data_IF_908415438205
#
_entry.id   IF_908415438205
#
_cell.length_a   1.000
_cell.length_b   1.000
_cell.length_c   1.000
_cell.angle_alpha   90.00
_cell.angle_beta   90.00
_cell.angle_gamma   90.00
#
_symmetry.space_group_name_H-M   'P 1'
#
loop_
_entity.id
_entity.type
_entity.pdbx_description
1 polymer ?
#
# COMPACT_ATOMS: atom_id res chain seq x y z
N UNK A 1 -23.96 57.10 30.48
CA UNK A 1 -24.44 57.60 29.87
C UNK A 1 -23.74 57.41 28.37
N UNK A 2 -23.32 56.19 27.74
CA UNK A 2 -22.69 55.77 26.72
C UNK A 2 -23.45 56.00 25.21
N UNK A 3 -22.91 56.79 24.73
CA UNK A 3 -24.04 56.78 23.14
C UNK A 3 -23.57 56.00 22.35
N UNK A 4 -24.22 55.16 21.78
CA UNK A 4 -24.08 54.11 20.70
C UNK A 4 -24.20 55.22 19.80
N UNK A 5 -22.91 55.15 18.83
CA UNK A 5 -22.78 55.70 17.03
C UNK A 5 -23.05 54.36 16.67
N UNK A 6 -24.32 54.51 15.97
CA UNK A 6 -24.94 53.99 14.66
C UNK A 6 -24.34 54.37 13.51
N UNK A 7 -22.90 53.95 12.72
CA UNK A 7 -22.58 54.25 11.98
C UNK A 7 -23.07 53.69 10.49
N UNK A 8 -24.32 54.56 9.44
CA UNK A 8 -24.66 53.94 8.34
C UNK A 8 -23.56 53.26 7.59
N UNK A 9 -24.19 52.23 6.82
CA UNK A 9 -22.75 52.01 5.86
C UNK A 9 -22.31 52.76 4.65
N UNK A 10 -21.88 52.99 4.14
CA UNK A 10 -21.23 53.57 3.24
C UNK A 10 -21.78 53.04 1.78
N UNK A 11 -21.87 53.85 0.88
CA UNK A 11 -22.34 53.33 -0.77
C UNK A 11 -21.26 52.29 -1.24
N UNK A 12 -20.06 52.36 -0.98
CA UNK A 12 -19.42 51.52 -1.06
C UNK A 12 -19.38 50.15 -0.61
N UNK A 13 -19.87 49.62 0.34
CA UNK A 13 -20.23 48.53 1.28
C UNK A 13 -21.74 47.63 0.81
N UNK A 14 -22.03 48.64 0.25
CA UNK A 14 -23.41 48.37 -0.39
C UNK A 14 -23.29 48.17 -1.39
N UNK A 15 -22.25 48.23 -2.64
CA UNK A 15 -21.74 47.88 -3.72
C UNK A 15 -21.20 46.72 -3.91
N UNK A 16 -20.37 46.22 -2.70
CA UNK A 16 -19.52 45.60 -2.32
C UNK A 16 -20.83 44.07 -1.72
N UNK A 17 -21.36 44.44 -1.11
CA UNK A 17 -21.99 43.70 -0.50
C UNK A 17 -22.79 42.63 -2.21
N UNK A 18 -23.20 43.92 -2.57
CA UNK A 18 -24.34 43.63 -4.11
C UNK A 18 -23.33 42.54 -5.00
N UNK A 19 -22.02 43.30 -5.66
CA UNK A 19 -21.13 42.30 -6.20
C UNK A 19 -21.35 40.96 -5.68
N UNK A 20 -20.85 40.83 -4.99
CA UNK A 20 -20.88 39.45 -4.29
C UNK A 20 -22.24 38.53 -4.39
N UNK A 21 -23.15 39.02 -3.91
CA UNK A 21 -24.26 38.19 -4.08
C UNK A 21 -24.72 38.15 -5.45
N UNK A 22 -24.37 38.97 -6.62
CA UNK A 22 -24.40 38.77 -8.09
C UNK A 22 -23.00 37.56 -8.34
N UNK A 23 -21.92 37.50 -7.62
CA UNK A 23 -21.08 36.19 -7.91
C UNK A 23 -21.52 34.78 -7.74
N UNK A 24 -22.11 35.03 -6.29
CA UNK A 24 -22.84 33.63 -6.05
C UNK A 24 -24.03 33.42 -6.46
N UNK A 25 -25.12 34.06 -7.17
CA UNK A 25 -26.27 34.10 -8.04
C UNK A 25 -25.34 33.39 -9.23
N UNK A 26 -24.77 34.12 -9.77
CA UNK A 26 -24.10 33.24 -11.14
C UNK A 26 -22.99 32.23 -10.83
N UNK A 27 -22.81 31.78 -10.20
CA UNK A 27 -21.97 30.64 -9.60
C UNK A 27 -23.18 29.48 -9.41
N UNK A 28 -24.46 29.82 -8.31
CA UNK A 28 -25.35 29.12 -8.22
C UNK A 28 -26.12 28.48 -10.23
N UNK A 29 -26.05 29.69 -11.16
CA UNK A 29 -26.55 29.49 -12.43
C UNK A 29 -25.63 28.12 -12.70
N UNK A 30 -24.64 28.64 -12.69
CA UNK A 30 -23.63 27.50 -13.42
C UNK A 30 -23.33 26.09 -12.78
N UNK A 31 -23.69 26.04 -11.31
CA UNK A 31 -24.17 24.71 -11.02
C UNK A 31 -25.10 23.92 -11.32
N UNK A 32 -26.17 24.77 -11.18
CA UNK A 32 -27.45 24.44 -12.08
C UNK A 32 -27.40 23.53 -13.09
N UNK A 33 -26.91 24.17 -14.21
CA UNK A 33 -26.21 24.17 -15.31
C UNK A 33 -25.86 23.13 -15.91
N UNK A 34 -24.46 23.21 -14.75
CA UNK A 34 -23.58 21.69 -15.24
C UNK A 34 -24.38 19.97 -14.55
N UNK A 35 -25.23 20.80 -13.49
CA UNK A 35 -26.33 19.35 -13.17
C UNK A 35 -27.35 18.84 -13.90
N UNK A 36 -27.65 19.51 -14.64
CA UNK A 36 -28.69 19.14 -15.80
C UNK A 36 -28.05 18.99 -17.08
N UNK A 37 -26.75 19.42 -17.14
CA UNK A 37 -25.95 19.04 -18.38
C UNK A 37 -25.68 17.49 -18.26
N UNK A 38 -25.11 17.34 -16.68
CA UNK A 38 -24.73 15.80 -16.43
C UNK A 38 -25.85 14.83 -16.50
N UNK A 39 -26.98 15.20 -15.90
CA UNK A 39 -28.37 14.71 -15.61
C UNK A 39 -29.34 14.37 -16.86
N UNK A 40 -28.35 14.88 -17.87
CA UNK A 40 -29.08 15.07 -19.51
C UNK A 40 -27.98 13.58 -19.83
N UNK A 41 -26.95 13.46 -20.05
CA UNK A 41 -26.22 12.43 -20.64
C UNK A 41 -26.44 11.12 -19.89
N UNK A 42 -27.46 11.24 -19.04
CA UNK A 42 -28.12 9.56 -18.23
C UNK A 42 -29.26 9.28 -19.22
N UNK A 43 -30.35 10.62 -20.20
CA UNK A 43 -31.52 10.10 -20.45
C UNK A 43 -31.38 10.05 -21.79
N UNK A 44 -30.70 9.04 -22.66
CA UNK A 44 -31.12 8.95 -24.00
C UNK A 44 -30.55 7.31 -23.89
N UNK A 45 -31.67 6.54 -24.28
CA UNK A 45 -31.98 5.15 -25.42
C UNK A 45 -32.36 4.09 -24.41
N UNK A 46 -33.76 4.56 -24.00
CA UNK A 46 -34.67 3.28 -23.78
C UNK A 46 -35.12 3.54 -25.24
N UNK A 47 -34.89 3.01 -26.63
CA UNK A 47 -35.53 2.74 -27.62
C UNK A 47 -35.60 0.91 -27.41
N UNK A 48 -37.30 0.69 -27.76
CA UNK A 48 -37.21 -0.80 -28.03
C UNK A 48 -36.86 -1.09 -29.15
N UNK A 49 -35.88 -2.00 -29.03
CA UNK A 49 -35.33 -3.04 -30.63
C UNK A 49 -35.33 -4.39 -29.79
N UNK A 50 -36.58 -4.40 -30.82
CA UNK A 50 -36.94 -6.31 -30.95
C UNK A 50 -35.71 -7.29 -30.82
N UNK A 51 -36.13 -8.37 -29.93
CA UNK A 51 -35.09 -9.19 -30.05
C UNK A 51 -34.67 -9.60 -31.52
N UNK A 52 -33.61 -8.95 -31.37
CA UNK A 52 -32.66 -9.63 -32.37
C UNK A 52 -31.69 -11.00 -32.08
N UNK A 53 -31.73 -11.67 -31.84
CA UNK A 53 -30.93 -12.89 -31.24
C UNK A 53 -29.47 -12.58 -31.58
N UNK A 54 -28.78 -12.13 -30.54
CA UNK A 54 -27.29 -12.00 -30.93
C UNK A 54 -26.47 -13.98 -30.22
N UNK A 55 -26.14 -14.14 -31.62
CA UNK A 55 -25.36 -15.76 -31.33
C UNK A 55 -24.27 -15.52 -29.46
N UNK A 56 -24.44 -16.36 -28.93
CA UNK A 56 -24.09 -15.96 -27.25
C UNK A 56 -22.72 -16.16 -28.06
N UNK A 57 -21.54 -15.46 -27.29
CA UNK A 57 -20.23 -15.17 -27.72
C UNK A 57 -19.72 -16.46 -27.01
N UNK A 58 -18.74 -17.64 -27.68
CA UNK A 58 -18.52 -18.66 -27.20
C UNK A 58 -16.64 -18.29 -27.46
N UNK A 59 -16.40 -18.93 -26.01
CA UNK A 59 -14.98 -18.62 -25.79
C UNK A 59 -14.33 -19.67 -25.49
N UNK A 60 -13.32 -20.17 -26.18
CA UNK A 60 -12.61 -21.56 -26.75
C UNK A 60 -11.42 -21.30 -25.64
N UNK A 61 -10.81 -21.97 -24.68
CA UNK A 61 -9.45 -22.38 -23.95
C UNK A 61 -9.43 -23.44 -24.22
N UNK A 62 -7.74 -23.43 -24.83
CA UNK A 62 -7.21 -25.15 -25.08
C UNK A 62 -5.79 -25.16 -24.45
N UNK A 63 -6.20 -26.14 -23.11
CA UNK A 63 -5.31 -26.67 -22.35
C UNK A 63 -5.98 -27.72 -21.47
N UNK A 64 -5.51 -28.17 -20.24
CA UNK A 64 -5.62 -29.29 -19.42
C UNK A 64 -6.40 -28.29 -18.55
N UNK A 65 -7.84 -28.55 -17.70
CA UNK A 65 -8.20 -27.83 -16.60
C UNK A 65 -8.69 -28.93 -16.09
N UNK A 66 -9.19 -28.71 -14.68
CA UNK A 66 -9.56 -29.67 -13.49
C UNK A 66 -10.53 -28.35 -12.91
N UNK A 67 -11.72 -29.17 -13.20
CA UNK A 67 -13.53 -28.72 -12.13
C UNK A 67 -13.27 -29.17 -10.66
N UNK A 68 -14.31 -28.65 -9.87
CA UNK A 68 -14.04 -28.76 -8.40
C UNK A 68 -13.41 -30.00 -7.58
N UNK A 69 -14.30 -30.89 -9.05
CA UNK A 69 -14.06 -32.38 -8.20
C UNK A 69 -12.77 -32.56 -8.99
N UNK A 70 -11.87 -32.46 -9.15
CA UNK A 70 -10.52 -32.61 -9.85
C UNK A 70 -10.56 -33.85 -10.83
N UNK A 71 -11.74 -33.92 -11.62
CA UNK A 71 -12.03 -33.74 -13.45
C UNK A 71 -11.19 -33.13 -14.44
N UNK A 72 -10.36 -34.27 -15.00
CA UNK A 72 -9.81 -33.00 -16.01
C UNK A 72 -9.91 -33.06 -17.41
N UNK A 73 -9.91 -31.96 -17.88
CA UNK A 73 -10.38 -31.40 -19.42
C UNK A 73 -9.39 -30.84 -20.16
N UNK A 74 -9.72 -31.49 -21.15
CA UNK A 74 -8.63 -30.77 -22.57
C UNK A 74 -9.26 -29.67 -23.34
N UNK A 75 -9.24 -28.65 -23.59
CA UNK A 75 -10.16 -27.88 -24.82
C UNK A 75 -11.57 -27.97 -24.10
N UNK A 76 -11.40 -26.47 -23.19
CA UNK A 76 -12.99 -26.27 -22.93
C UNK A 76 -13.77 -25.07 -23.56
N UNK A 77 -15.05 -25.36 -24.18
CA UNK A 77 -15.77 -24.22 -24.61
C UNK A 77 -16.50 -23.45 -23.66
N UNK A 78 -16.32 -22.26 -22.83
CA UNK A 78 -17.23 -21.34 -22.25
C UNK A 78 -18.49 -20.73 -23.26
N UNK A 79 -19.51 -20.27 -22.42
CA UNK A 79 -21.00 -20.12 -22.96
C UNK A 79 -21.00 -19.26 -22.07
N UNK A 80 -21.68 -18.03 -21.82
CA UNK A 80 -22.31 -17.11 -21.23
C UNK A 80 -24.14 -17.83 -20.98
N UNK A 81 -24.24 -18.14 -19.74
CA UNK A 81 -25.78 -18.29 -19.40
C UNK A 81 -26.21 -16.93 -18.94
N UNK A 82 -27.68 -17.07 -19.07
CA UNK A 82 -28.89 -16.03 -19.40
C UNK A 82 -28.26 -15.01 -18.58
N UNK A 83 -27.21 -15.14 -16.80
CA UNK A 83 -27.01 -14.07 -15.93
C UNK A 83 -26.00 -13.53 -16.60
N UNK A 84 -25.17 -13.85 -17.54
CA UNK A 84 -23.88 -13.30 -18.19
C UNK A 84 -22.90 -14.17 -17.27
N UNK A 85 -23.11 -14.73 -16.87
CA UNK A 85 -21.48 -15.83 -16.01
C UNK A 85 -21.25 -16.79 -17.05
N UNK A 86 -19.98 -17.00 -17.52
CA UNK A 86 -19.32 -17.85 -17.85
C UNK A 86 -19.06 -19.47 -17.70
N UNK A 87 -20.10 -20.46 -18.39
CA UNK A 87 -20.29 -22.15 -17.83
C UNK A 87 -19.33 -22.27 -19.18
N UNK A 88 -19.01 -23.85 -18.35
CA UNK A 88 -18.12 -25.00 -19.32
C UNK A 88 -19.71 -25.78 -20.32
N UNK A 89 -19.64 -25.61 -21.94
CA UNK A 89 -19.63 -26.32 -22.32
C UNK A 89 -19.19 -28.26 -22.62
N UNK A 90 -20.17 -28.89 -22.60
CA UNK A 90 -19.36 -30.45 -22.45
C UNK A 90 -19.35 -31.02 -24.15
N UNK A 91 -18.51 -31.13 -24.88
CA UNK A 91 -18.41 -32.02 -25.93
C UNK A 91 -17.91 -31.22 -27.55
N UNK A 92 -16.85 -30.38 -27.50
CA UNK A 92 -16.99 -29.63 -28.45
C UNK A 92 -15.15 -29.58 -28.70
N UNK A 93 -14.34 -30.47 -29.73
CA UNK A 93 -13.25 -30.21 -30.42
C UNK A 93 -13.31 -29.03 -31.15
N UNK A 94 -12.75 -27.70 -30.90
CA UNK A 94 -12.56 -26.75 -31.75
C UNK A 94 -10.61 -26.11 -31.57
N UNK A 95 -10.21 -26.25 -32.32
CA UNK A 95 -8.90 -25.19 -32.32
C UNK A 95 -9.27 -23.49 -32.50
N UNK A 96 -8.68 -22.80 -31.56
CA UNK A 96 -9.11 -21.00 -31.75
C UNK A 96 -7.94 -20.91 -30.83
N UNK A 97 -7.48 -19.50 -31.24
CA UNK A 97 -6.38 -18.50 -31.41
C UNK A 97 -6.72 -17.72 -30.54
N UNK A 98 -5.17 -18.01 -30.17
CA UNK A 98 -4.66 -17.51 -28.90
C UNK A 98 -5.07 -15.49 -28.64
N UNK A 99 -5.69 -14.77 -28.93
CA UNK A 99 -5.91 -13.54 -29.00
C UNK A 99 -6.94 -13.06 -27.58
N UNK A 100 -7.77 -13.81 -27.31
CA UNK A 100 -8.69 -13.44 -25.64
C UNK A 100 -8.65 -13.66 -24.09
N UNK A 101 -7.48 -14.31 -24.03
CA UNK A 101 -6.88 -14.75 -23.15
C UNK A 101 -6.99 -13.53 -22.02
N UNK A 102 -6.96 -12.42 -22.26
CA UNK A 102 -6.45 -10.93 -21.16
C UNK A 102 -8.22 -10.74 -20.70
N UNK A 103 -9.50 -11.06 -21.73
CA UNK A 103 -10.77 -10.64 -21.54
C UNK A 103 -11.33 -11.65 -20.47
N UNK A 104 -11.02 -13.21 -20.83
CA UNK A 104 -11.64 -13.97 -19.39
C UNK A 104 -10.43 -13.58 -18.07
N UNK A 105 -9.52 -13.58 -18.19
CA UNK A 105 -8.99 -13.03 -17.35
C UNK A 105 -9.36 -12.09 -16.10
N UNK A 106 -9.90 -11.34 -16.93
CA UNK A 106 -10.48 -10.01 -16.07
C UNK A 106 -11.82 -10.37 -15.58
N UNK A 107 -12.89 -11.30 -16.51
CA UNK A 107 -14.16 -11.51 -15.60
C UNK A 107 -14.41 -12.17 -14.35
N UNK A 108 -12.88 -13.22 -14.57
CA UNK A 108 -13.11 -14.33 -13.52
C UNK A 108 -12.45 -13.56 -12.02
N UNK A 109 -11.77 -12.24 -12.28
CA UNK A 109 -10.78 -11.72 -11.36
C UNK A 109 -11.55 -10.80 -10.38
N UNK A 110 -11.61 -11.37 -9.38
CA UNK A 110 -13.09 -10.53 -8.11
C UNK A 110 -11.76 -9.75 -7.22
N UNK A 111 -12.19 -8.92 -6.45
CA UNK A 111 -11.78 -8.29 -5.13
C UNK A 111 -12.06 -8.76 -3.91
N UNK A 112 -11.11 -8.54 -3.33
CA UNK A 112 -11.00 -9.77 -2.07
C UNK A 112 -10.01 -8.76 -0.88
N UNK A 113 -10.59 -9.25 0.54
CA UNK A 113 -9.61 -8.93 1.57
C UNK A 113 -8.19 -9.16 1.36
N UNK A 114 -7.38 -8.54 1.96
CA UNK A 114 -6.03 -8.81 1.89
C UNK A 114 -5.46 -10.11 2.61
N UNK A 115 -4.63 -11.09 2.20
CA UNK A 115 -4.23 -12.55 2.67
C UNK A 115 -2.84 -11.72 3.16
N UNK A 116 -2.39 -11.15 2.86
CA UNK A 116 -0.65 -10.51 3.12
C UNK A 116 -0.90 -9.06 3.61
N UNK A 117 -0.53 -8.36 4.65
CA UNK A 117 0.08 -6.87 5.10
C UNK A 117 1.37 -6.55 5.47
N UNK A 118 1.95 -5.46 4.39
CA UNK A 118 3.39 -5.27 5.12
C UNK A 118 2.84 -3.94 6.16
N UNK A 119 3.04 -3.96 7.50
CA UNK A 119 2.36 -3.71 8.56
C UNK A 119 3.39 -2.42 8.93
N UNK A 120 4.96 -2.71 9.00
CA UNK A 120 5.89 -2.11 9.38
C UNK A 120 7.50 -1.87 8.44
N UNK A 121 7.92 -1.30 8.83
CA UNK A 121 8.04 0.21 9.49
C UNK A 121 8.17 1.55 9.10
N UNK A 122 7.86 2.26 9.61
CA UNK A 122 7.69 3.46 8.42
C UNK A 122 9.49 4.04 8.21
N UNK A 123 9.80 3.90 7.27
CA UNK A 123 11.30 4.20 6.63
C UNK A 123 12.13 3.05 6.73
N UNK A 124 11.80 1.78 6.76
CA UNK A 124 12.53 0.28 7.07
C UNK A 124 12.64 0.09 5.91
N UNK A 125 11.89 0.68 4.64
CA UNK A 125 11.91 0.04 3.10
C UNK A 125 10.67 -0.62 2.47
N UNK A 126 9.60 -0.68 3.00
CA UNK A 126 8.22 -0.96 3.01
C UNK A 126 7.91 -0.63 1.29
N UNK A 127 8.44 0.42 0.99
CA UNK A 127 7.75 0.89 -0.39
C UNK A 127 8.65 -0.13 -1.33
N UNK A 128 9.85 -0.14 -1.04
CA UNK A 128 11.21 -1.34 -2.28
C UNK A 128 10.63 -2.53 -1.95
N UNK A 129 10.16 -3.15 -0.56
CA UNK A 129 9.57 -4.13 -0.70
C UNK A 129 8.35 -4.72 -1.43
N UNK A 130 7.26 -3.70 -1.77
CA UNK A 130 6.07 -3.62 -2.13
C UNK A 130 6.13 -3.69 -3.75
N UNK A 131 7.03 -3.06 -4.17
CA UNK A 131 7.21 -2.90 -5.44
C UNK A 131 8.27 -3.85 -6.18
N UNK A 132 8.99 -4.27 -5.24
CA UNK A 132 10.00 -5.38 -5.75
C UNK A 132 8.96 -6.59 -5.58
N UNK A 133 8.10 -6.88 -4.86
CA UNK A 133 6.98 -7.94 -4.62
C UNK A 133 6.02 -7.96 -5.73
N UNK A 134 5.41 -6.81 -6.18
CA UNK A 134 4.42 -6.59 -7.65
C UNK A 134 4.83 -7.61 -9.06
N UNK A 135 6.76 -7.53 -8.89
CA UNK A 135 7.43 -8.52 -10.29
C UNK A 135 6.72 -9.98 -10.03
N UNK A 136 6.07 -10.30 -9.08
CA UNK A 136 5.36 -11.55 -9.00
C UNK A 136 4.44 -12.04 -9.77
N UNK A 137 4.24 -12.67 -10.24
CA UNK A 137 2.65 -12.60 -11.24
C UNK A 137 1.72 -13.06 -10.40
N UNK A 138 1.90 -13.53 -9.46
CA UNK A 138 0.36 -13.94 -8.18
C UNK A 138 0.70 -13.32 -7.37
N UNK A 139 1.04 -12.24 -7.35
CA UNK A 139 0.88 -11.24 -6.32
C UNK A 139 0.22 -9.43 -6.69
N UNK A 140 -0.94 -9.52 -6.09
CA UNK A 140 -1.98 -8.41 -6.68
C UNK A 140 -2.10 -6.80 -4.79
N UNK A 141 -0.99 -6.49 -5.51
CA UNK A 141 -0.85 -5.66 -4.41
C UNK A 141 -1.21 -4.08 -4.84
N UNK A 142 -1.99 -3.71 -3.48
CA UNK A 142 -2.37 -2.09 -4.02
C UNK A 142 -1.09 -1.31 -3.48
N UNK A 143 -0.95 -0.21 -5.19
CA UNK A 143 -0.30 0.83 -4.63
C UNK A 143 0.15 2.31 -3.53
N UNK A 144 -1.39 2.27 -3.20
CA UNK A 144 -1.19 3.24 -1.99
C UNK A 144 -1.51 2.65 -0.71
N UNK A 145 -1.30 3.61 0.51
CA UNK A 145 -1.20 2.73 1.51
C UNK A 145 -2.96 3.33 2.33
N UNK A 146 -3.84 2.54 2.31
CA UNK A 146 -5.34 2.86 2.57
C UNK A 146 -5.58 3.32 3.72
N UNK A 147 -4.59 2.87 4.75
CA UNK A 147 -4.41 3.30 5.84
C UNK A 147 -6.32 2.86 6.74
N UNK A 148 -6.78 1.70 6.56
CA UNK A 148 -7.70 1.44 6.74
C UNK A 148 -7.60 0.92 7.99
N UNK A 149 -6.88 0.07 9.02
CA UNK A 149 -6.98 -0.45 10.55
C UNK A 149 -6.47 0.58 11.26
N UNK A 150 -6.11 1.68 10.78
CA UNK A 150 -5.88 3.36 12.27
C UNK A 150 -6.20 4.50 11.66
N UNK A 151 -7.15 4.80 10.11
CA UNK A 151 -7.87 5.99 10.15
C UNK A 151 -8.77 5.63 9.65
N UNK A 152 -9.21 4.89 9.10
CA UNK A 152 -10.74 4.30 8.23
C UNK A 152 -11.22 3.04 8.26
N UNK A 153 -11.12 2.51 9.48
CA UNK A 153 -12.01 1.41 9.82
C UNK A 153 -13.14 1.76 9.86
N UNK A 154 -13.57 2.64 10.40
CA UNK A 154 -15.24 3.19 10.65
C UNK A 154 -15.81 2.21 9.19
N UNK A 155 -15.00 2.70 8.01
CA UNK A 155 -15.83 2.97 6.58
C UNK A 155 -16.44 1.10 6.53
N UNK A 156 -15.96 0.30 7.14
CA UNK A 156 -16.53 -0.79 7.23
C UNK A 156 -15.51 -1.94 6.27
N UNK A 157 -15.43 -3.18 6.46
CA UNK A 157 -14.28 -4.10 5.29
C UNK A 157 -15.00 -4.32 3.97
N UNK A 158 -16.25 -3.89 3.18
CA UNK A 158 -16.65 -3.81 1.89
C UNK A 158 -15.82 -2.39 1.82
N UNK A 159 -16.04 -1.42 1.98
CA UNK A 159 -15.15 0.13 1.65
C UNK A 159 -13.82 -0.60 1.62
N UNK A 160 -13.02 -1.43 2.59
CA UNK A 160 -11.57 -1.61 2.27
C UNK A 160 -11.38 -2.77 1.63
N UNK A 161 -12.56 -4.07 1.28
CA UNK A 161 -12.40 -4.77 -0.33
C UNK A 161 -12.09 -3.88 -1.26
N UNK A 162 -13.59 -3.14 -1.66
CA UNK A 162 -13.03 -2.25 -3.03
C UNK A 162 -12.30 -1.41 -3.18
N UNK A 163 -11.18 -1.13 -2.39
CA UNK A 163 -9.99 -0.59 -2.90
C UNK A 163 -8.83 -1.01 -3.31
N UNK A 164 -8.88 -2.80 -2.74
CA UNK A 164 -8.38 -3.78 -2.96
C UNK A 164 -7.92 -4.18 -4.88
N UNK A 165 -6.95 -4.59 -5.50
CA UNK A 165 -6.58 -5.01 -6.73
C UNK A 165 -7.82 -6.17 -6.95
N UNK A 166 -8.37 -6.46 -8.06
CA UNK A 166 -9.14 -7.20 -8.80
C UNK A 166 -7.48 -8.78 -8.85
N UNK A 167 -8.40 -9.98 -8.59
CA UNK A 167 -7.28 -11.07 -8.36
C UNK A 167 -7.96 -12.06 -8.33
N UNK A 168 -6.93 -13.00 -9.44
CA UNK A 168 -7.40 -14.72 -9.79
C UNK A 168 -7.29 -15.29 -8.43
N UNK A 169 -8.22 -16.75 -8.72
CA UNK A 169 -8.10 -17.42 -7.60
C UNK A 169 -6.41 -17.99 -7.71
N UNK A 170 -5.56 -18.30 -6.61
CA UNK A 170 -4.54 -18.87 -6.56
C UNK A 170 -3.63 -17.19 -6.21
N UNK A 171 -4.17 -15.98 -6.53
CA UNK A 171 -3.34 -14.88 -6.61
C UNK A 171 -3.34 -14.33 -4.93
N UNK A 172 -2.29 -13.68 -4.25
CA UNK A 172 -2.56 -13.39 -3.27
C UNK A 172 -2.31 -11.66 -3.18
N UNK A 173 -3.55 -11.70 -2.93
CA UNK A 173 -3.87 -9.89 -2.23
C UNK A 173 -3.14 -9.22 -1.15
N UNK A 174 -2.50 -8.53 -1.86
CA UNK A 174 -1.68 -7.45 -0.59
C UNK A 174 -1.83 -6.17 -0.59
N UNK A 175 -1.52 -5.13 0.52
CA UNK A 175 -1.05 -4.13 0.91
C UNK A 175 -0.53 -3.40 1.99
N UNK A 176 0.09 -2.50 1.87
CA UNK A 176 1.44 -1.83 2.62
C UNK A 176 0.72 -0.17 3.50
N UNK A 177 1.22 -0.58 4.21
CA UNK A 177 0.79 0.93 5.66
C UNK A 177 1.48 0.26 6.79
N UNK A 178 2.79 1.28 6.92
CA UNK A 178 3.85 1.23 8.12
C UNK A 178 3.37 1.80 9.43
N UNK A 179 2.40 2.33 9.17
CA UNK A 179 1.66 2.68 10.83
C UNK A 179 1.08 1.98 11.47
N UNK A 180 0.24 0.79 10.74
CA UNK A 180 -0.11 -0.19 11.53
C UNK A 180 0.83 -0.71 12.60
N UNK A 181 1.82 -0.97 12.45
CA UNK A 181 2.76 -1.69 13.57
C UNK A 181 2.62 -0.64 14.70
N UNK A 182 2.90 -0.05 14.31
CA UNK A 182 2.75 1.34 15.63
C UNK A 182 1.42 1.49 16.61
N UNK A 183 0.14 1.82 15.86
CA UNK A 183 -0.98 1.86 16.30
C UNK A 183 -1.28 0.73 17.06
N UNK A 184 -2.07 1.01 18.32
CA UNK A 184 -2.44 -0.09 19.30
C UNK A 184 -3.60 -0.97 18.52
N UNK A 185 -4.89 0.30 18.26
CA UNK A 185 -5.54 -1.28 17.74
C UNK A 185 -5.75 -1.83 17.19
N UNK A 186 -4.67 -1.67 16.02
CA UNK A 186 -4.63 -2.55 14.59
C UNK A 186 -4.29 -3.66 14.61
N UNK A 187 -3.60 -4.24 15.47
CA UNK A 187 -3.69 -5.67 15.52
C UNK A 187 -4.66 -6.48 15.60
N UNK A 188 -5.69 -6.21 17.11
CA UNK A 188 -6.88 -6.67 16.69
C UNK A 188 -8.17 -6.04 15.82
N UNK A 189 -8.18 -5.13 15.17
CA UNK A 189 -8.91 -4.49 14.08
C UNK A 189 -8.41 -5.91 12.68
N UNK A 190 -7.00 -6.09 12.76
CA UNK A 190 -6.65 -6.79 11.32
C UNK A 190 -7.10 -8.48 11.87
N UNK A 191 -6.60 -9.03 13.16
CA UNK A 191 -6.91 -10.25 13.33
C UNK A 191 -8.50 -10.65 13.13
N UNK A 192 -9.32 -9.40 13.41
CA UNK A 192 -11.44 -9.51 13.28
C UNK A 192 -11.41 -9.51 12.38
N UNK A 193 -10.50 -9.14 10.83
CA UNK A 193 -10.38 -9.60 9.58
C UNK A 193 -10.42 -10.35 9.27
N UNK A 194 -8.63 -11.27 9.78
CA UNK A 194 -8.42 -12.66 9.00
C UNK A 194 -7.62 -12.81 10.46
N UNK A 195 -7.97 -14.01 11.08
CA UNK A 195 -6.74 -14.56 11.54
C UNK A 195 -5.21 -15.23 11.43
N UNK A 196 -6.21 -15.39 9.84
CA UNK A 196 -4.75 -16.55 9.15
C UNK A 196 -4.07 -15.29 7.97
N UNK A 197 -4.11 -14.10 8.24
CA UNK A 197 -3.51 -12.92 7.30
C UNK A 197 -1.92 -13.21 7.88
N UNK A 198 -1.41 -12.97 6.65
CA UNK A 198 -0.04 -12.71 6.71
C UNK A 198 0.74 -11.47 6.91
N UNK A 199 1.18 -11.23 8.10
CA UNK A 199 1.84 -10.08 8.52
C UNK A 199 3.51 -10.04 8.01
N UNK A 200 3.52 -8.79 7.47
CA UNK A 200 5.22 -8.57 7.05
C UNK A 200 5.55 -7.54 7.46
N UNK A 201 7.33 -7.54 8.60
CA UNK A 201 7.58 -6.20 9.03
C UNK A 201 9.02 -6.08 8.32
N UNK A 202 9.35 -4.94 7.44
CA UNK A 202 10.87 -4.48 7.27
C UNK A 202 11.20 -3.28 7.97
N UNK A 203 12.36 -4.26 9.24
CA UNK A 203 12.76 -3.63 9.97
C UNK A 203 14.03 -3.13 9.84
N UNK A 204 15.06 -1.71 9.83
CA UNK A 204 16.15 -1.03 9.71
C UNK A 204 17.02 -0.72 11.11
N UNK A 205 18.39 -0.70 11.50
CA UNK A 205 18.64 0.16 12.42
C UNK A 205 17.89 1.01 12.49
N UNK A 206 17.61 1.61 13.81
CA UNK A 206 16.70 2.53 14.30
C UNK A 206 17.36 3.89 14.60
N UNK A 207 18.18 3.97 15.26
CA UNK A 207 18.99 4.98 14.79
C UNK A 207 19.16 5.95 13.08
N UNK A 208 19.09 4.99 12.19
CA UNK A 208 19.41 5.21 11.11
C UNK A 208 17.96 5.43 10.20
N UNK A 209 17.13 4.13 10.56
CA UNK A 209 15.43 4.68 10.64
C UNK A 209 15.39 6.17 11.00
N UNK A 210 15.52 6.44 12.13
CA UNK A 210 15.17 7.48 12.88
C UNK A 210 15.28 8.65 11.94
N UNK A 211 16.71 8.40 11.93
CA UNK A 211 17.54 9.79 10.85
C UNK A 211 16.62 10.24 9.42
N UNK A 212 16.56 9.18 8.80
CA UNK A 212 15.65 8.90 7.55
C UNK A 212 14.47 9.62 7.64
N UNK A 213 13.48 9.42 9.00
CA UNK A 213 12.55 10.07 9.10
C UNK A 213 12.63 11.47 9.10
N UNK A 214 13.47 12.01 9.93
CA UNK A 214 13.46 13.49 10.26
C UNK A 214 14.11 13.69 9.11
N UNK A 215 14.76 13.17 8.28
CA UNK A 215 14.82 13.62 6.77
C UNK A 215 14.05 13.81 5.64
N UNK A 216 13.12 12.61 5.78
CA UNK A 216 11.70 12.84 5.52
C UNK A 216 10.43 14.55 6.12
N UNK A 217 10.80 14.56 7.20
CA UNK A 217 10.37 15.86 7.64
C UNK A 217 10.77 16.74 7.15
N UNK A 218 11.79 17.20 7.56
CA UNK A 218 12.24 18.54 7.32
C UNK A 218 12.35 18.89 5.01
N UNK A 219 12.14 18.35 4.73
CA UNK A 219 11.77 17.93 3.38
C UNK A 219 10.37 18.69 2.72
N UNK A 220 9.69 18.55 4.08
CA UNK A 220 8.09 18.63 4.07
C UNK A 220 7.99 20.32 4.68
N UNK A 221 8.59 20.40 5.93
CA UNK A 221 8.61 21.27 6.80
C UNK A 221 10.08 21.86 7.18
N UNK A 222 10.49 22.54 6.47
CA UNK A 222 12.17 22.91 6.76
C UNK A 222 12.46 23.88 8.10
N UNK A 223 11.90 24.30 8.44
CA UNK A 223 11.89 25.39 9.98
C UNK A 223 11.69 24.35 11.23
N UNK A 224 11.41 23.51 11.35
CA UNK A 224 11.54 22.63 12.57
C UNK A 224 12.83 22.60 13.59
N UNK A 225 13.11 22.39 14.82
CA UNK A 225 14.26 22.04 14.94
C UNK A 225 15.25 21.44 14.65
N UNK A 226 16.46 21.28 14.64
CA UNK A 226 17.86 20.22 14.39
C UNK A 226 16.89 18.92 14.89
N UNK A 227 17.89 17.88 14.60
CA UNK A 227 17.45 16.51 14.93
C UNK A 227 18.26 16.40 16.51
N UNK A 228 19.32 16.80 16.64
CA UNK A 228 19.78 16.60 18.12
C UNK A 228 18.36 17.45 19.03
N UNK A 229 18.17 18.41 18.97
CA UNK A 229 17.20 19.25 19.72
C UNK A 229 16.55 18.59 20.00
N UNK A 230 15.61 17.85 18.95
CA UNK A 230 14.37 16.67 19.06
C UNK A 230 14.69 15.55 19.56
N UNK A 231 15.42 14.91 19.46
CA UNK A 231 16.45 13.49 20.08
C UNK A 231 16.61 13.24 21.46
N UNK A 232 16.07 15.10 22.30
CA UNK A 232 16.55 14.94 23.33
C UNK A 232 15.76 16.21 24.40
N UNK A 233 15.08 15.54 25.21
CA UNK A 233 14.17 15.99 26.45
C UNK A 233 14.59 17.24 27.30
N UNK A 234 16.37 16.85 27.53
CA UNK A 234 16.97 17.94 28.04
C UNK A 234 18.33 17.77 27.24
N UNK A 235 18.83 18.30 26.42
CA UNK A 235 20.35 18.19 26.10
C UNK A 235 21.53 18.37 27.43
N UNK A 236 21.21 18.98 28.35
CA UNK A 236 22.23 19.35 29.27
C UNK A 236 22.66 17.58 30.16
N UNK A 237 21.59 16.72 30.73
CA UNK A 237 21.47 15.66 30.70
C UNK A 237 21.81 14.90 30.18
N UNK A 238 21.16 14.82 28.87
CA UNK A 238 21.24 13.82 27.84
C UNK A 238 19.98 12.64 27.82
N UNK A 239 19.10 13.19 28.34
CA UNK A 239 17.52 12.41 28.55
C UNK A 239 16.88 12.47 27.18
N UNK A 240 17.35 11.06 26.65
CA UNK A 240 16.86 11.08 25.01
C UNK A 240 15.01 11.12 25.24
N UNK A 241 14.34 11.54 24.23
CA UNK A 241 12.91 11.98 24.12
C UNK A 241 12.26 10.27 23.51
N UNK A 242 12.10 9.41 24.11
CA UNK A 242 12.00 7.89 23.19
C UNK A 242 10.18 8.76 22.94
N UNK A 243 9.26 10.12 23.12
CA UNK A 243 8.17 9.48 22.46
C UNK A 243 8.06 10.69 21.48
N UNK A 244 9.09 11.08 21.57
CA UNK A 244 9.35 11.74 19.87
C UNK A 244 8.84 10.46 19.02
N UNK A 245 8.36 10.59 17.74
CA UNK A 245 8.21 9.90 16.77
C UNK A 245 9.04 9.08 16.03
N UNK A 246 10.07 10.07 15.49
CA UNK A 246 10.98 8.97 14.69
C UNK A 246 11.76 8.01 15.64
N UNK A 247 11.42 8.58 17.26
CA UNK A 247 12.75 7.63 18.24
C UNK A 247 11.48 6.54 18.45
N UNK A 248 10.80 6.58 18.83
CA UNK A 248 9.67 5.96 19.52
C UNK A 248 9.08 4.73 18.41
N UNK A 249 8.78 5.50 16.97
CA UNK A 249 8.71 4.14 15.80
C UNK A 249 10.21 2.69 15.91
N UNK A 250 11.04 3.07 16.35
CA UNK A 250 12.44 2.20 16.71
C UNK A 250 12.15 1.23 17.73
N UNK A 251 11.13 1.42 18.78
CA UNK A 251 11.12 0.69 19.71
C UNK A 251 10.42 -0.78 19.66
N UNK A 252 11.14 -1.34 18.58
CA UNK A 252 10.25 -2.61 17.74
C UNK A 252 9.61 -3.71 18.71
N UNK A 253 10.34 -3.98 19.36
CA UNK A 253 10.26 -5.28 20.25
C UNK A 253 8.66 -4.50 21.50
N UNK A 254 8.55 -3.35 21.74
CA UNK A 254 7.48 -3.02 22.60
C UNK A 254 6.44 -2.94 21.68
N UNK A 255 6.53 -2.71 20.16
CA UNK A 255 5.35 -2.57 19.10
C UNK A 255 5.29 -3.95 18.63
N UNK A 256 6.01 -4.94 18.28
CA UNK A 256 5.64 -6.40 18.05
C UNK A 256 4.80 -7.03 19.47
N UNK A 257 5.13 -7.01 20.66
CA UNK A 257 4.35 -7.61 21.57
C UNK A 257 3.07 -7.41 21.46
N UNK A 258 2.51 -6.30 21.22
CA UNK A 258 1.03 -5.73 21.00
C UNK A 258 0.53 -7.04 20.01
N UNK A 259 1.01 -7.36 18.51
CA UNK A 259 1.26 -7.91 17.58
C UNK A 259 1.52 -9.53 17.43
N UNK A 260 1.97 -10.33 19.14
CA UNK A 260 2.28 -11.14 19.22
C UNK A 260 1.43 -11.79 20.55
N UNK A 261 0.44 -10.77 20.74
CA UNK A 261 -0.74 -11.10 21.59
C UNK A 261 -1.88 -11.80 21.11
N UNK A 262 -1.87 -11.42 19.71
CA UNK A 262 -3.25 -11.93 18.29
C UNK A 262 -2.52 -12.95 17.63
N UNK A 263 -1.22 -12.78 17.10
CA UNK A 263 -0.74 -13.74 15.88
C UNK A 263 0.03 -14.26 16.80
N UNK A 264 0.49 -15.82 16.20
CA UNK A 264 1.87 -16.51 16.49
C UNK A 264 2.84 -15.89 16.05
N UNK A 265 4.05 -16.05 16.08
CA UNK A 265 5.43 -15.63 15.43
C UNK A 265 5.62 -16.12 14.02
N UNK A 266 4.75 -17.52 13.64
CA UNK A 266 5.11 -18.08 12.39
C UNK A 266 4.62 -17.93 11.65
N UNK A 267 3.40 -16.54 11.65
CA UNK A 267 2.34 -15.74 11.53
C UNK A 267 3.24 -14.16 10.87
N UNK A 268 3.89 -13.86 11.84
CA UNK A 268 5.03 -12.73 11.42
C UNK A 268 6.27 -12.51 10.42
N UNK A 269 6.33 -12.66 9.69
CA UNK A 269 7.92 -12.12 8.85
C UNK A 269 8.54 -11.12 8.79
N UNK A 270 9.81 -11.32 9.05
CA UNK A 270 10.75 -9.65 9.80
C UNK A 270 12.05 -10.33 8.52
N UNK A 271 11.61 -8.87 7.49
CA UNK A 271 12.47 -8.30 6.31
C UNK A 271 13.67 -7.60 7.32
N UNK A 272 14.84 -7.73 6.37
CA UNK A 272 15.72 -6.62 6.72
C UNK A 272 16.18 -5.65 5.99
N UNK A 273 15.90 -4.43 6.59
CA UNK A 273 15.72 -3.12 5.39
C UNK A 273 17.43 -2.82 4.97
N UNK A 274 18.24 -3.35 6.01
CA UNK A 274 19.54 -3.43 5.05
C UNK A 274 19.84 -4.44 3.85
N UNK A 275 19.19 -5.73 4.34
CA UNK A 275 19.31 -6.60 3.22
C UNK A 275 18.47 -6.64 1.63
N UNK A 276 17.67 -5.95 2.01
CA UNK A 276 17.03 -5.19 0.46
C UNK A 276 17.44 -4.16 -0.01
N UNK A 277 18.61 -4.00 0.49
CA UNK A 277 19.63 -2.65 0.03
C UNK A 277 20.61 -4.21 -0.38
N UNK A 278 21.51 -4.54 0.36
CA UNK A 278 22.88 -5.61 0.01
C UNK A 278 22.42 -6.59 -1.02
N UNK A 279 21.44 -7.30 -0.77
CA UNK A 279 20.86 -8.71 -1.27
C UNK A 279 19.77 -8.85 -1.62
N UNK A 280 19.01 -7.93 -1.92
CA UNK A 280 17.54 -7.90 -2.10
C UNK A 280 16.12 -9.06 -2.75
N UNK A 281 16.87 -10.31 -3.82
CA UNK A 281 16.71 -11.36 -4.04
C UNK A 281 16.62 -12.38 -3.12
N UNK A 282 17.35 -12.45 -2.24
CA UNK A 282 17.59 -13.28 -0.72
C UNK A 282 16.24 -12.96 -0.22
N UNK A 283 16.03 -11.62 0.20
CA UNK A 283 15.09 -10.97 1.35
C UNK A 283 13.97 -11.55 0.50
N UNK A 284 13.52 -10.91 -0.86
CA UNK A 284 12.78 -11.66 -1.74
C UNK A 284 12.24 -12.87 -1.62
N UNK A 285 13.48 -13.71 -2.15
CA UNK A 285 13.33 -15.46 -1.74
C UNK A 285 12.48 -15.76 -0.10
N UNK A 286 12.89 -15.59 0.81
CA UNK A 286 12.58 -15.37 1.96
C UNK A 286 10.48 -15.16 2.52
N UNK A 287 10.66 -13.97 2.04
CA UNK A 287 8.93 -13.50 1.80
C UNK A 287 8.55 -14.18 0.69
N UNK A 288 8.68 -14.64 -0.52
CA UNK A 288 8.22 -16.04 -1.44
C UNK A 288 7.60 -16.90 -1.08
N UNK A 289 9.05 -17.67 0.11
CA UNK A 289 8.76 -19.11 0.92
C UNK A 289 7.41 -18.83 2.11
N UNK A 290 7.42 -17.93 2.60
CA UNK A 290 6.77 -17.11 3.84
C UNK A 290 5.34 -16.59 3.20
N UNK A 291 5.16 -16.46 1.83
CA UNK A 291 4.02 -16.45 1.60
C UNK A 291 3.21 -17.49 0.69
N UNK A 292 4.05 -18.93 0.89
CA UNK A 292 3.65 -20.05 -0.14
C UNK A 292 4.08 -19.89 -1.88
N UNK A 293 4.82 -18.93 -2.14
CA UNK A 293 4.75 -18.81 -3.35
C UNK A 293 6.39 -19.18 -3.97
N UNK A 294 6.22 -19.65 -4.87
CA UNK A 294 7.57 -19.83 -6.57
C UNK A 294 8.95 -18.62 -5.79
N UNK A 295 9.88 -19.26 -5.89
CA UNK A 295 10.88 -18.04 -5.47
C UNK A 295 10.76 -17.33 -7.34
N UNK A 296 10.01 -16.65 -7.57
CA UNK A 296 10.30 -16.32 -9.34
C UNK A 296 10.91 -14.95 -9.58
N UNK A 297 11.09 -14.09 -8.24
CA UNK A 297 11.67 -12.67 -8.41
C UNK A 297 13.37 -12.91 -7.76
N UNK A 298 14.35 -12.86 -8.61
CA UNK A 298 15.12 -13.29 -8.04
C UNK A 298 16.52 -11.78 -8.12
N UNK A 299 17.81 -13.19 -7.99
CA UNK A 299 18.76 -11.28 -9.12
C UNK A 299 18.57 -11.12 -10.31
N UNK A 300 18.30 -11.57 -10.74
CA UNK A 300 18.17 -11.20 -12.46
C UNK A 300 17.26 -10.39 -12.60
N UNK A 301 16.55 -9.70 -12.24
CA UNK A 301 15.41 -8.87 -11.70
C UNK A 301 16.01 -7.63 -11.13
N UNK A 302 17.25 -7.04 -10.95
CA UNK A 302 17.62 -6.04 -9.98
C UNK A 302 19.16 -5.56 -10.57
N UNK A 303 19.25 -4.62 -10.78
CA UNK A 303 20.67 -3.64 -10.49
C UNK A 303 20.95 -2.77 -9.20
N UNK A 304 22.29 -2.63 -9.07
CA UNK A 304 22.37 -1.57 -8.12
C UNK A 304 22.54 -0.23 -8.73
N UNK A 305 22.01 0.54 -8.70
CA UNK A 305 22.47 2.11 -9.15
C UNK A 305 23.40 2.99 -8.04
N UNK A 306 24.50 2.66 -8.72
CA UNK A 306 25.49 3.20 -7.40
C UNK A 306 25.24 4.74 -7.15
N UNK A 307 24.21 6.05 -7.84
CA UNK A 307 24.46 7.18 -7.82
C UNK A 307 23.18 6.86 -6.84
N UNK A 308 22.36 6.37 -6.64
CA UNK A 308 20.96 6.10 -6.14
C UNK A 308 21.54 5.65 -4.68
N UNK A 309 23.02 4.88 -4.23
CA UNK A 309 22.77 3.81 -3.13
C UNK A 309 21.75 2.75 -3.21
N UNK A 310 21.02 2.18 -4.23
CA UNK A 310 20.19 1.18 -3.34
C UNK A 310 19.70 0.41 -4.99
N UNK A 311 19.48 -0.90 -4.78
CA UNK A 311 18.68 -1.26 -5.99
C UNK A 311 17.65 -1.51 -6.70
N UNK A 312 17.66 -1.15 -8.53
CA UNK A 312 16.54 -0.73 -9.26
C UNK A 312 16.05 -1.64 -9.92
N UNK A 313 15.23 -1.84 -10.17
CA UNK A 313 14.34 -3.11 -11.27
C UNK A 313 14.89 -3.05 -12.49
N UNK A 314 15.66 -3.88 -13.14
CA UNK A 314 15.41 -3.91 -14.37
C UNK A 314 14.01 -4.57 -15.06
N UNK A 315 13.81 -3.97 -16.06
CA UNK A 315 12.74 -4.46 -16.86
C UNK A 315 12.55 -5.89 -17.66
N UNK A 316 11.59 -6.53 -17.90
CA UNK A 316 11.75 -8.05 -18.55
C UNK A 316 12.20 -7.09 -20.17
N UNK A 317 13.16 -8.24 -20.60
CA UNK A 317 13.31 -8.07 -22.04
C UNK A 317 12.56 -7.91 -22.75
N UNK A 318 13.02 -6.64 -23.85
CA UNK A 318 12.13 -5.83 -24.75
C UNK A 318 11.70 -4.46 -23.97
N UNK A 319 11.72 -4.51 -22.76
CA UNK A 319 11.00 -2.54 -22.06
C UNK A 319 11.62 -1.99 -22.10
N UNK A 320 12.08 -0.56 -22.27
CA UNK A 320 12.91 0.20 -22.74
C UNK A 320 13.79 1.29 -21.93
N UNK A 321 13.35 0.93 -20.57
CA UNK A 321 14.00 1.16 -19.17
C UNK A 321 13.90 0.91 -17.84
N UNK A 322 15.42 0.57 -17.70
CA UNK A 322 15.13 0.60 -16.13
C UNK A 322 14.33 1.36 -15.19
N UNK A 323 13.77 0.76 -13.89
CA UNK A 323 12.87 1.31 -13.04
C UNK A 323 13.81 1.41 -11.43
N UNK A 324 13.90 2.51 -11.26
CA UNK A 324 14.23 2.77 -9.91
C UNK A 324 12.76 3.84 -8.95
N UNK A 325 12.93 3.21 -7.60
CA UNK A 325 11.99 3.98 -6.72
C UNK A 325 12.14 5.96 -6.89
N UNK A 326 11.22 6.24 -6.74
CA UNK A 326 11.03 7.48 -7.13
C UNK A 326 11.64 8.69 -6.32
N UNK A 327 12.12 10.02 -6.70
CA UNK A 327 12.90 11.08 -6.35
C UNK A 327 13.13 11.22 -5.01
N UNK A 328 11.72 10.88 -4.29
CA UNK A 328 11.34 10.59 -2.63
C UNK A 328 11.91 9.72 -2.06
N UNK A 329 12.33 8.82 -2.45
CA UNK A 329 13.43 7.72 -1.75
C UNK A 329 14.59 8.06 -2.16
N UNK A 330 15.71 7.64 -1.34
CA UNK A 330 17.01 7.36 -1.06
C UNK A 330 17.75 8.50 -0.72
N UNK A 331 16.80 10.09 0.07
CA UNK A 331 17.46 11.19 -0.05
C UNK A 331 18.76 10.91 0.66
N UNK A 332 19.69 12.04 0.51
CA UNK A 332 20.95 12.30 1.22
C UNK A 332 20.58 12.45 2.88
N UNK A 333 20.80 12.03 4.14
CA UNK A 333 20.65 12.32 5.32
C UNK A 333 21.58 13.76 5.28
N UNK A 334 20.40 14.23 6.20
CA UNK A 334 21.72 15.22 7.16
C UNK A 334 22.68 14.99 7.65
N UNK A 335 23.78 15.84 7.86
CA UNK A 335 25.03 15.42 8.81
C UNK A 335 24.28 15.57 9.94
N UNK A 336 24.07 14.34 11.06
CA UNK A 336 23.95 14.15 12.71
C UNK A 336 25.12 14.27 13.27
N UNK A 337 25.29 14.83 14.62
CA UNK A 337 26.48 14.49 15.32
C UNK A 337 26.69 13.33 15.56
N UNK A 338 28.10 12.79 15.60
CA UNK A 338 28.41 11.58 15.86
C UNK A 338 28.00 10.88 17.40
N UNK A 339 28.04 11.75 18.64
CA UNK A 339 27.87 12.29 19.78
C UNK A 339 26.08 11.64 20.13
N UNK A 340 25.47 11.57 19.12
CA UNK A 340 24.26 12.19 19.61
C UNK A 340 23.86 10.47 18.83
N UNK A 341 24.39 10.08 17.89
CA UNK A 341 24.40 8.91 16.81
C UNK A 341 24.91 7.77 18.44
N UNK A 342 25.77 8.07 18.74
CA UNK A 342 26.43 6.92 19.97
C UNK A 342 25.75 7.00 20.71
N UNK A 343 24.93 8.29 21.60
CA UNK A 343 23.65 8.30 22.24
C UNK A 343 22.60 7.30 22.11
N UNK A 344 22.31 7.51 20.83
CA UNK A 344 21.00 6.78 20.45
C UNK A 344 21.41 5.49 20.20
N UNK A 345 22.45 5.13 19.89
CA UNK A 345 23.08 3.58 19.54
C UNK A 345 23.04 3.00 21.09
N UNK A 346 23.03 3.53 22.27
CA UNK A 346 23.24 2.93 23.81
C UNK A 346 21.59 2.57 24.07
N UNK A 347 20.94 4.01 23.86
CA UNK A 347 19.78 3.72 24.00
C UNK A 347 18.71 2.60 23.61
N UNK A 348 19.08 2.27 22.03
CA UNK A 348 18.63 1.18 21.52
C UNK A 348 18.81 -0.59 21.98
N UNK A 349 20.75 -0.33 22.13
CA UNK A 349 20.88 -1.28 22.76
C UNK A 349 19.98 -2.45 23.51
N UNK A 350 19.82 -2.39 24.46
CA UNK A 350 18.68 -3.00 25.40
C UNK A 350 17.69 -3.43 24.44
N UNK A 351 16.57 -2.62 24.07
CA UNK A 351 15.43 -2.37 23.22
C UNK A 351 15.36 -3.52 21.90
N UNK A 352 16.89 -3.13 21.33
CA UNK A 352 17.13 -3.98 19.89
C UNK A 352 17.97 -5.54 20.58
N UNK A 353 18.43 -5.91 21.71
CA UNK A 353 18.68 -7.16 22.02
C UNK A 353 17.34 -7.92 22.66
N UNK A 354 16.31 -7.12 23.45
CA UNK A 354 15.05 -8.15 23.28
C UNK A 354 14.41 -8.30 22.44
N UNK A 355 14.26 -7.82 21.33
CA UNK A 355 14.07 -7.65 19.77
C UNK A 355 14.31 -8.94 19.00
N UNK A 356 15.57 -8.76 19.28
CA UNK A 356 16.28 -10.00 18.87
C UNK A 356 15.89 -11.59 19.59
N UNK A 357 15.66 -11.12 21.02
CA UNK A 357 15.32 -12.29 21.93
C UNK A 357 13.85 -12.69 21.00
N UNK A 358 13.26 -11.92 20.57
CA UNK A 358 11.64 -11.94 20.76
C UNK A 358 11.52 -13.23 19.58
N UNK A 359 12.22 -12.24 18.28
CA UNK A 359 12.29 -12.72 17.16
C UNK A 359 12.91 -14.08 16.98
N UNK A 360 14.31 -14.15 17.79
CA UNK A 360 15.21 -15.22 16.98
C UNK A 360 16.03 -14.70 16.48
N UNK A 361 15.97 -13.61 15.72
CA UNK A 361 17.13 -12.84 14.45
C UNK A 361 17.78 -11.90 15.13
N UNK A 362 18.95 -11.97 14.83
CA UNK A 362 20.33 -10.60 15.07
C UNK A 362 20.62 -9.87 14.12
N UNK A 363 20.00 -8.56 13.48
CA UNK A 363 20.10 -7.58 12.25
C UNK A 363 21.22 -7.05 12.41
N UNK A 364 22.13 -6.95 13.47
CA UNK A 364 23.45 -7.04 13.66
C UNK A 364 23.85 -5.42 13.96
N UNK A 365 22.48 -4.59 14.38
CA UNK A 365 22.43 -3.26 15.16
C UNK A 365 23.70 -3.49 16.28
N UNK A 366 23.88 -2.11 16.26
CA UNK A 366 25.16 -1.93 17.71
C UNK A 366 24.32 -0.99 18.68
#
# INVERSE_FOLDING_TARGET
MAAFHHSNPTDRDIRRVLQKLLIMLSLGIICVSLFYFLAGCCESDIRENSISHRPASEFHLSGWYHDRNGTLYKDLVMVQNEDGYPVAREGSTITAVLETNNSVKDWMATRRLPQALIIGVKKGGTRALLEFLRLHPDIRALGSEPHFFDRHYARGLDWYRSMMPKALDGQVVMEKTPRYFVTVETPGRVHSMSRDVKLIVVVRDPVTRAISDYTQIISKTPHIPTFETLAFKNRTNGEIDSLWSPLWIGLYAQHLERWLAWFPRAQIHLVSGEGLISDPAGELGKVQDFLGLQRIVTDKHFYFNKTKGFPCLKKPEGSSKPHCLGKTKGRTHAPIDPEVIRRLREFYRPHNQRFYQMTGQNFGWQ
#
